data_IF_557848208565
#
_entry.id   IF_557848208565
#
_cell.length_a   1.000
_cell.length_b   1.000
_cell.length_c   1.000
_cell.angle_alpha   90.00
_cell.angle_beta   90.00
_cell.angle_gamma   90.00
#
_symmetry.space_group_name_H-M   'P 1'
#
loop_
_entity.id
_entity.type
_entity.pdbx_description
1 polymer ?
#
# COMPACT_ATOMS: atom_id res chain seq x y z
N UNK A 1 2.55 6.36 19.22
CA UNK A 1 2.85 5.51 17.41
C UNK A 1 3.82 6.86 16.78
N UNK A 2 4.85 6.53 16.65
CA UNK A 2 6.08 7.29 15.66
C UNK A 2 4.90 7.33 14.25
N UNK A 3 4.59 8.46 13.68
CA UNK A 3 4.03 8.49 12.33
C UNK A 3 5.14 8.06 11.15
N UNK A 4 4.82 6.98 10.94
CA UNK A 4 5.46 6.80 10.07
C UNK A 4 5.86 7.55 7.90
N UNK A 5 7.79 8.44 8.08
CA UNK A 5 6.82 9.31 7.57
C UNK A 5 7.66 8.78 6.24
N UNK A 6 7.78 8.37 5.22
CA UNK A 6 8.31 8.27 3.91
C UNK A 6 9.33 9.08 3.16
N UNK A 7 10.69 8.68 3.55
CA UNK A 7 11.57 9.46 2.92
C UNK A 7 12.06 9.01 1.49
N UNK A 8 12.76 10.08 1.01
CA UNK A 8 13.64 9.60 -0.28
C UNK A 8 14.18 8.20 -0.27
N UNK A 9 14.85 7.92 0.81
CA UNK A 9 15.96 7.21 1.29
C UNK A 9 15.15 5.17 0.84
N UNK A 10 14.21 5.26 1.35
CA UNK A 10 13.02 4.35 1.66
C UNK A 10 12.62 4.75 -0.24
N UNK A 11 12.00 5.72 -0.82
CA UNK A 11 12.20 5.33 -2.43
C UNK A 11 13.00 4.51 -3.01
N UNK A 12 14.17 4.84 -2.98
CA UNK A 12 14.88 4.09 -3.55
C UNK A 12 15.51 3.06 -3.44
N UNK A 13 15.43 2.58 -1.63
CA UNK A 13 15.25 1.14 -1.20
C UNK A 13 14.22 0.02 -1.95
N UNK A 14 13.02 0.93 -1.88
CA UNK A 14 11.86 0.07 -2.71
C UNK A 14 12.34 0.04 -4.17
N UNK A 15 12.52 0.84 -5.09
CA UNK A 15 12.97 0.62 -6.08
C UNK A 15 13.82 -0.18 -6.48
N UNK A 16 14.91 -0.48 -5.81
CA UNK A 16 15.98 -1.45 -5.53
C UNK A 16 14.85 -2.65 -5.23
N UNK A 17 14.66 -2.84 -4.43
CA UNK A 17 13.84 -4.50 -4.00
C UNK A 17 13.05 -4.98 -4.97
N UNK A 18 11.64 -3.68 -5.87
CA UNK A 18 11.28 -4.13 -6.77
C UNK A 18 12.38 -4.43 -7.92
N UNK A 19 13.49 -4.21 -8.20
CA UNK A 19 13.92 -4.51 -9.09
C UNK A 19 13.83 -3.45 -10.49
N UNK A 20 13.33 -2.03 -9.60
CA UNK A 20 12.74 -1.35 -10.66
C UNK A 20 13.70 -0.15 -11.20
N UNK A 21 14.52 0.08 -12.15
CA UNK A 21 15.11 0.96 -12.20
C UNK A 21 14.74 2.54 -12.84
N UNK A 22 14.45 3.06 -11.88
CA UNK A 22 13.79 4.07 -11.97
C UNK A 22 14.82 5.33 -12.12
N UNK A 23 14.61 6.28 -12.62
CA UNK A 23 14.89 7.68 -12.98
C UNK A 23 14.28 8.92 -11.61
N UNK A 24 15.50 9.44 -11.31
CA UNK A 24 15.46 10.45 -10.24
C UNK A 24 13.96 11.43 -10.47
N UNK A 25 13.79 11.86 -11.45
CA UNK A 25 12.20 12.41 -11.71
C UNK A 25 11.09 11.39 -11.28
N UNK A 26 11.62 10.41 -11.65
CA UNK A 26 10.17 9.54 -11.41
C UNK A 26 10.34 8.87 -9.75
N UNK A 27 11.50 9.25 -9.29
CA UNK A 27 11.55 8.85 -7.66
C UNK A 27 10.96 9.77 -7.07
N UNK A 28 11.39 11.18 -7.40
CA UNK A 28 10.77 12.66 -6.92
C UNK A 28 9.16 12.57 -7.12
N UNK A 29 8.96 11.97 -8.31
CA UNK A 29 7.22 12.08 -8.47
C UNK A 29 6.42 10.96 -7.74
N UNK A 30 7.35 9.36 -7.50
CA UNK A 30 6.67 8.52 -6.09
C UNK A 30 6.49 9.32 -4.94
N UNK A 31 7.43 9.83 -4.32
CA UNK A 31 7.39 10.05 -3.04
C UNK A 31 6.34 10.66 -2.69
N UNK A 32 5.80 11.98 -2.81
CA UNK A 32 4.36 12.52 -2.52
C UNK A 32 2.98 11.52 -2.37
N UNK A 33 3.14 10.52 -3.34
CA UNK A 33 2.08 9.52 -3.36
C UNK A 33 2.43 8.11 -2.15
N UNK A 34 3.20 8.06 -2.44
CA UNK A 34 3.74 6.65 -1.15
C UNK A 34 3.68 7.10 0.26
N UNK A 35 4.10 8.84 0.57
CA UNK A 35 3.77 9.05 1.77
C UNK A 35 2.02 9.76 1.73
N UNK A 36 0.97 9.94 0.76
CA UNK A 36 -0.25 9.84 1.08
C UNK A 36 -0.59 8.24 1.30
N UNK A 37 0.18 7.18 0.37
CA UNK A 37 -0.46 5.93 0.35
C UNK A 37 -0.45 5.04 1.64
N UNK A 38 1.00 5.06 2.36
CA UNK A 38 1.16 4.46 3.29
C UNK A 38 0.48 4.38 4.91
N UNK A 39 0.15 5.84 5.39
CA UNK A 39 -0.62 6.46 6.64
C UNK A 39 -1.93 5.85 6.04
N UNK A 40 -2.65 5.85 5.02
CA UNK A 40 -4.28 5.68 4.30
C UNK A 40 -4.13 3.84 4.76
N UNK A 41 -3.12 3.14 4.23
CA UNK A 41 -3.22 1.55 4.17
C UNK A 41 -2.72 1.59 5.47
N UNK A 42 -2.02 1.98 6.36
CA UNK A 42 -1.78 1.65 8.10
C UNK A 42 -3.07 2.36 8.74
N UNK A 43 -3.67 2.94 8.66
CA UNK A 43 -5.06 3.05 8.90
C UNK A 43 -6.08 2.29 8.77
N UNK A 44 -6.29 1.82 7.50
CA UNK A 44 -7.31 0.82 6.81
C UNK A 44 -7.00 -0.46 7.48
N UNK A 45 -5.29 -0.82 7.78
CA UNK A 45 -5.10 -2.00 8.70
C UNK A 45 -5.19 -1.72 10.25
N UNK A 46 -5.13 -0.58 10.81
CA UNK A 46 -5.35 -0.81 12.02
C UNK A 46 -6.98 -1.00 12.32
N UNK A 47 -8.06 -0.05 11.47
CA UNK A 47 -9.38 -0.45 10.88
C UNK A 47 -9.97 -2.37 11.13
N UNK A 48 -9.19 -2.75 9.92
CA UNK A 48 -9.70 -4.19 9.62
C UNK A 48 -8.90 -5.08 11.25
N UNK A 49 -8.01 -4.56 12.01
CA UNK A 49 -7.40 -5.50 12.75
C UNK A 49 -8.77 -5.32 14.28
N UNK A 50 -9.38 -4.37 14.12
CA UNK A 50 -10.87 -4.50 15.42
C UNK A 50 -11.49 -5.25 14.90
N UNK A 51 -11.57 -6.03 16.62
CA UNK A 51 -12.21 -7.13 16.65
C UNK A 51 -14.20 -7.31 16.05
N UNK A 52 -14.80 -5.80 15.78
CA UNK A 52 -15.50 -6.05 15.19
C UNK A 52 -15.87 -6.02 13.44
N UNK A 53 -14.45 -6.32 12.78
CA UNK A 53 -14.11 -5.79 11.51
C UNK A 53 -13.41 -7.30 11.51
N UNK A 54 -12.49 -7.97 12.04
CA UNK A 54 -11.31 -8.36 12.10
C UNK A 54 -11.83 -9.84 10.91
N UNK A 55 -12.65 -10.07 11.86
CA UNK A 55 -13.53 -11.55 11.01
C UNK A 55 -13.96 -11.51 9.49
N UNK A 56 -14.32 -10.36 8.86
CA UNK A 56 -15.06 -9.53 7.87
C UNK A 56 -13.75 -10.00 6.66
N UNK A 57 -14.06 -10.88 5.67
CA UNK A 57 -13.45 -11.40 4.42
C UNK A 57 -13.87 -10.12 3.68
N UNK A 58 -13.26 -9.67 2.52
CA UNK A 58 -13.43 -8.88 1.34
C UNK A 58 -14.23 -9.70 0.95
N UNK A 59 -15.56 -8.92 0.72
CA UNK A 59 -16.68 -9.20 -0.51
C UNK A 59 -16.04 -9.30 -1.79
N UNK A 60 -15.10 -10.24 -2.28
CA UNK A 60 -14.81 -10.62 -3.34
C UNK A 60 -15.42 -11.64 -3.80
N UNK A 61 -17.24 -11.19 -4.92
CA UNK A 61 -17.85 -11.80 -5.35
C UNK A 61 -17.48 -11.87 -7.24
N UNK A 62 -16.50 -13.00 -7.03
CA UNK A 62 -16.33 -13.27 -8.38
C UNK A 62 -17.75 -13.74 -9.04
N UNK A 63 -18.30 -12.62 -9.76
CA UNK A 63 -19.45 -13.17 -10.58
C UNK A 63 -19.49 -13.61 -11.69
N UNK A 64 -18.59 -14.38 -12.12
CA UNK A 64 -18.30 -15.19 -13.65
C UNK A 64 -18.08 -16.28 -13.12
N UNK A 65 -18.55 -17.42 -13.10
CA UNK A 65 -18.14 -18.91 -13.50
C UNK A 65 -19.49 -20.08 -13.18
N UNK A 66 -20.56 -20.19 -13.82
CA UNK A 66 -20.73 -20.99 -14.45
C UNK A 66 -21.70 -21.29 -16.17
N UNK A 67 -21.03 -21.79 -16.51
CA UNK A 67 -21.71 -21.89 -17.65
C UNK A 67 -21.11 -23.38 -18.18
N UNK A 68 -22.07 -24.33 -17.35
CA UNK A 68 -22.21 -25.69 -17.88
C UNK A 68 -23.42 -25.85 -18.24
#
# INVERSE_FOLDING_TARGET
MSELIVTKDDVDALARYAGLPLSDERKQAILPILQSWVPAANELNRRMAQDEVREQLPCTIFAFGNRG
#
